data_IF_186287343353
#
_entry.id   IF_186287343353
#
_cell.length_a   1.000
_cell.length_b   1.000
_cell.length_c   1.000
_cell.angle_alpha   90.00
_cell.angle_beta   90.00
_cell.angle_gamma   90.00
#
_symmetry.space_group_name_H-M   'P 1'
#
loop_
_entity.id
_entity.type
_entity.pdbx_description
1 polymer ?
#
# COMPACT_ATOMS: atom_id res chain seq x y z
N UNK A 1 7.54 12.91 17.91
CA UNK A 1 7.24 11.96 17.60
C UNK A 1 9.12 11.62 17.62
N UNK A 2 9.43 12.50 16.69
CA UNK A 2 10.86 11.99 16.25
C UNK A 2 12.03 12.04 17.29
N UNK A 3 11.57 12.95 18.61
CA UNK A 3 12.64 12.93 20.13
C UNK A 3 12.51 11.50 20.39
N UNK A 4 11.25 11.01 20.35
CA UNK A 4 11.18 10.15 21.22
C UNK A 4 12.30 8.66 20.68
N UNK A 5 11.76 8.77 19.01
CA UNK A 5 12.97 7.61 18.40
C UNK A 5 14.31 7.99 18.25
N UNK A 6 14.44 9.46 18.44
CA UNK A 6 15.65 9.37 18.61
C UNK A 6 16.33 9.35 20.16
N UNK A 7 15.94 9.58 21.31
CA UNK A 7 16.42 8.79 22.47
C UNK A 7 15.92 7.24 22.78
N UNK A 8 15.42 6.58 22.02
CA UNK A 8 14.79 5.39 22.54
C UNK A 8 15.14 4.03 21.53
N UNK A 9 15.26 4.38 19.83
CA UNK A 9 15.31 3.38 19.27
C UNK A 9 17.17 3.36 19.32
N UNK A 10 17.52 1.97 19.51
CA UNK A 10 19.15 1.69 19.58
C UNK A 10 19.29 1.98 17.70
N UNK A 11 20.64 2.54 17.89
CA UNK A 11 21.27 3.02 16.62
C UNK A 11 21.02 3.91 15.60
N UNK A 12 19.28 4.22 16.21
CA UNK A 12 18.24 5.19 15.15
C UNK A 12 19.30 6.59 15.50
N UNK A 13 19.99 7.19 16.57
CA UNK A 13 20.91 8.76 16.42
C UNK A 13 22.36 8.32 15.78
N UNK A 14 22.52 7.20 15.35
CA UNK A 14 23.99 7.19 14.68
C UNK A 14 23.96 7.25 12.88
N UNK A 15 22.55 6.98 12.37
CA UNK A 15 22.48 7.24 11.33
C UNK A 15 22.32 9.16 11.13
N UNK A 16 23.18 9.50 10.05
CA UNK A 16 23.51 10.60 9.35
C UNK A 16 22.18 11.09 8.98
N UNK A 17 21.42 9.94 8.36
CA UNK A 17 20.06 10.39 7.65
C UNK A 17 18.62 9.82 8.11
N UNK A 18 17.15 9.61 8.67
CA UNK A 18 16.73 8.64 8.62
C UNK A 18 16.10 8.04 7.33
N UNK A 19 16.82 9.04 6.32
CA UNK A 19 16.46 8.01 5.00
C UNK A 19 16.82 7.07 4.51
N UNK A 20 18.04 6.70 5.19
CA UNK A 20 19.25 5.17 5.34
C UNK A 20 18.39 3.85 5.71
N UNK A 21 17.52 4.31 6.91
CA UNK A 21 16.86 3.27 7.36
C UNK A 21 15.57 3.05 6.78
N UNK A 22 14.61 4.27 6.19
CA UNK A 22 13.76 4.17 4.97
C UNK A 22 14.26 2.77 4.10
N UNK A 23 15.15 2.72 3.10
CA UNK A 23 15.84 1.99 2.48
C UNK A 23 15.70 0.65 2.68
N UNK A 24 16.34 0.03 4.00
CA UNK A 24 15.85 -1.03 4.18
C UNK A 24 13.76 -1.48 4.38
N UNK A 25 13.59 -0.57 4.48
CA UNK A 25 12.02 -1.26 5.18
C UNK A 25 11.75 -0.74 3.56
N UNK A 26 11.68 -0.13 2.60
CA UNK A 26 11.11 -0.29 1.14
C UNK A 26 11.63 -1.31 0.22
N UNK A 27 12.79 -2.08 0.66
CA UNK A 27 13.07 -3.37 0.25
C UNK A 27 12.38 -4.40 0.86
N UNK A 28 12.49 -4.30 2.21
CA UNK A 28 11.86 -6.06 3.20
C UNK A 28 10.40 -5.84 2.92
N UNK A 29 9.91 -4.52 3.34
CA UNK A 29 8.52 -4.65 2.72
C UNK A 29 8.41 -5.36 2.13
N UNK A 30 8.00 -5.11 0.44
CA UNK A 30 7.92 -5.61 -0.60
C UNK A 30 8.13 -7.24 -1.22
N UNK A 31 9.40 -7.15 -0.45
CA UNK A 31 9.74 -8.61 0.03
C UNK A 31 9.44 -10.06 0.65
N UNK A 32 9.06 -9.08 1.89
CA UNK A 32 7.71 -10.07 2.61
C UNK A 32 6.25 -10.48 1.88
N UNK A 33 6.03 -9.33 1.28
CA UNK A 33 4.83 -9.20 0.74
C UNK A 33 4.50 -10.39 -0.55
N UNK A 34 5.91 -10.09 -1.56
CA UNK A 34 6.07 -11.64 -2.52
C UNK A 34 6.10 -12.70 -1.61
N UNK A 35 6.51 -12.40 -0.83
CA UNK A 35 6.72 -14.09 0.02
C UNK A 35 5.31 -14.46 0.59
N UNK A 36 4.51 -13.96 1.10
CA UNK A 36 3.41 -14.44 1.50
C UNK A 36 2.38 -14.60 0.56
N UNK A 37 2.82 -13.82 -1.05
CA UNK A 37 1.50 -13.86 -1.92
C UNK A 37 2.03 -15.12 -2.41
N UNK A 38 3.76 -15.64 -2.42
CA UNK A 38 3.79 -16.96 -2.96
C UNK A 38 3.34 -18.16 -2.21
N UNK A 39 3.23 -18.04 -1.24
CA UNK A 39 3.07 -19.11 -0.19
C UNK A 39 1.36 -18.75 0.03
N UNK A 40 0.40 -17.86 -0.24
CA UNK A 40 -0.65 -18.01 -0.78
C UNK A 40 -1.18 -18.63 -1.98
N UNK A 41 -0.22 -18.22 -3.15
CA UNK A 41 -0.56 -18.85 -4.92
C UNK A 41 -0.15 -20.63 -4.40
N UNK A 42 0.67 -20.90 -4.04
CA UNK A 42 0.68 -22.41 -3.26
C UNK A 42 0.07 -23.19 -2.42
N UNK A 43 -1.09 -22.15 -2.17
CA UNK A 43 -2.10 -22.73 -1.22
C UNK A 43 -1.72 -23.48 0.05
N UNK A 44 -0.78 -22.93 0.76
CA UNK A 44 -0.34 -23.52 2.14
C UNK A 44 -1.12 -22.92 3.55
N UNK A 45 -2.26 -22.12 2.93
CA UNK A 45 -2.79 -21.95 3.99
C UNK A 45 -4.25 -21.83 3.72
N UNK A 46 -5.22 -22.63 4.54
CA UNK A 46 -6.80 -22.82 4.49
C UNK A 46 -7.45 -21.56 4.12
N UNK A 47 -8.59 -21.57 3.31
CA UNK A 47 -9.27 -20.61 3.31
C UNK A 47 -10.03 -19.73 4.30
N UNK A 48 -10.10 -20.13 5.51
CA UNK A 48 -10.77 -20.18 6.66
C UNK A 48 -9.62 -19.19 7.11
N UNK A 49 -8.59 -19.59 7.29
CA UNK A 49 -6.83 -18.77 7.80
C UNK A 49 -7.06 -17.62 7.05
N UNK A 50 -7.00 -17.45 5.32
CA UNK A 50 -6.84 -16.60 4.55
C UNK A 50 -7.90 -15.65 4.76
N UNK A 51 -8.86 -15.87 4.93
CA UNK A 51 -10.26 -14.78 5.49
C UNK A 51 -9.99 -14.15 6.68
N UNK A 52 -9.73 -14.97 7.80
CA UNK A 52 -9.37 -14.51 8.97
C UNK A 52 -8.19 -13.22 8.59
N UNK A 53 -7.16 -13.79 8.31
CA UNK A 53 -5.84 -12.81 8.57
C UNK A 53 -5.64 -11.58 7.41
N UNK A 54 -6.21 -12.20 6.45
CA UNK A 54 -6.74 -11.05 5.03
C UNK A 54 -7.80 -10.21 5.23
N UNK A 55 -8.67 -10.40 6.22
CA UNK A 55 -9.81 -9.38 6.89
C UNK A 55 -9.36 -8.78 8.10
N UNK A 56 -8.59 -9.52 8.63
CA UNK A 56 -7.79 -8.30 9.99
C UNK A 56 -6.90 -7.56 9.42
N UNK A 57 -5.92 -7.65 8.19
CA UNK A 57 -4.58 -6.43 7.63
C UNK A 57 -5.33 -6.13 6.62
N UNK A 58 -6.73 -6.19 5.82
CA UNK A 58 -7.66 -5.29 5.51
C UNK A 58 -8.37 -4.54 6.41
N UNK A 59 -8.65 -4.72 7.00
CA UNK A 59 -9.36 -3.65 8.28
C UNK A 59 -8.71 -2.62 8.93
N UNK A 60 -7.14 -3.38 9.19
CA UNK A 60 -6.53 -2.47 9.96
C UNK A 60 -5.81 -1.11 8.51
N UNK A 61 -5.45 -1.88 7.61
CA UNK A 61 -4.53 -0.91 6.45
C UNK A 61 -5.98 -0.04 5.68
N UNK A 62 -7.16 -0.59 5.48
CA UNK A 62 -8.04 0.12 4.47
C UNK A 62 -8.77 0.81 5.57
N UNK A 63 -9.25 0.52 6.50
CA UNK A 63 -9.18 0.66 8.16
C UNK A 63 -8.51 2.46 8.01
N UNK A 64 -7.16 2.49 8.18
CA UNK A 64 -6.55 3.94 8.32
C UNK A 64 -6.28 4.12 7.33
N UNK A 65 -6.42 3.99 5.89
CA UNK A 65 -6.85 4.48 4.88
C UNK A 65 -8.09 5.33 4.97
N UNK A 66 -9.37 4.94 4.95
CA UNK A 66 -10.41 5.52 5.83
C UNK A 66 -10.78 6.86 6.37
N UNK A 67 -10.06 6.44 7.33
CA UNK A 67 -9.64 7.68 8.61
C UNK A 67 -8.76 8.35 7.65
N UNK A 68 -8.06 8.62 7.24
CA UNK A 68 -7.05 9.60 6.80
C UNK A 68 -7.75 10.18 5.77
N UNK A 69 -8.81 9.76 4.88
CA UNK A 69 -9.30 10.11 3.74
C UNK A 69 -10.74 10.76 4.50
N UNK A 70 -11.06 10.45 5.44
CA UNK A 70 -12.53 11.14 6.29
C UNK A 70 -12.14 12.16 6.96
N UNK A 71 -11.00 12.20 7.53
CA UNK A 71 -10.58 13.08 9.05
C UNK A 71 -9.07 13.43 8.73
N UNK A 72 -8.99 14.38 7.64
CA UNK A 72 -7.30 14.57 7.44
C UNK A 72 -6.42 15.16 8.19
N UNK A 73 -7.51 15.78 9.30
CA UNK A 73 -6.71 16.57 10.35
C UNK A 73 -6.43 16.34 11.45
N UNK A 74 -6.14 14.56 11.71
CA UNK A 74 -5.53 13.78 12.39
C UNK A 74 -4.06 13.57 11.91
N UNK A 75 -3.94 13.81 10.87
CA UNK A 75 -2.68 13.63 9.92
C UNK A 75 -1.67 14.36 10.48
N UNK A 76 -2.28 16.09 11.33
CA UNK A 76 -1.64 16.84 11.15
C UNK A 76 -2.39 18.68 10.85
N UNK A 77 -1.19 19.86 11.21
CA UNK A 77 -2.11 20.86 10.68
C UNK A 77 -1.58 21.64 9.05
N UNK A 78 -0.79 20.34 8.54
CA UNK A 78 -0.49 21.00 7.37
C UNK A 78 0.28 21.91 6.62
N UNK A 79 0.48 22.63 7.68
CA UNK A 79 1.23 23.80 7.78
C UNK A 79 3.04 23.26 8.16
N UNK A 80 3.83 24.20 7.47
CA UNK A 80 5.17 23.79 6.78
C UNK A 80 5.75 25.19 7.34
N UNK A 81 7.34 25.27 7.83
CA UNK A 81 8.05 25.85 8.01
C UNK A 81 8.59 26.88 7.00
N UNK A 82 8.58 26.32 5.90
CA UNK A 82 8.47 26.99 4.57
C UNK A 82 7.09 27.95 4.29
N UNK A 83 6.09 27.75 4.65
CA UNK A 83 4.89 28.42 5.23
C UNK A 83 5.17 30.00 5.53
N UNK A 84 5.72 30.21 6.23
CA UNK A 84 6.45 31.38 7.77
C UNK A 84 7.01 32.69 6.72
N UNK A 85 5.61 33.47 6.79
CA UNK A 85 6.28 34.35 5.90
C UNK A 85 5.13 34.60 4.65
N UNK A 86 4.34 33.84 4.33
CA UNK A 86 3.52 34.33 3.22
C UNK A 86 2.05 34.41 3.52
N UNK A 87 1.22 35.45 2.60
CA UNK A 87 -0.23 35.63 2.56
C UNK A 87 -0.82 34.50 2.91
N UNK A 88 -1.59 34.80 4.14
CA UNK A 88 -2.85 33.58 5.33
C UNK A 88 -3.46 33.20 3.95
N UNK A 89 -3.44 33.93 2.82
CA UNK A 89 -4.84 33.68 2.10
C UNK A 89 -4.08 32.09 1.14
N UNK A 90 -2.42 32.15 1.02
CA UNK A 90 -2.10 31.55 0.18
C UNK A 90 -1.65 30.33 1.30
N UNK A 91 -1.57 30.57 2.35
CA UNK A 91 -1.25 29.36 3.39
C UNK A 91 -2.30 28.33 3.58
N UNK A 92 -3.61 29.26 3.51
CA UNK A 92 -4.83 28.56 3.77
C UNK A 92 -5.41 27.77 2.34
N UNK A 93 -4.46 28.55 0.65
CA UNK A 93 -5.10 27.64 -0.15
C UNK A 93 -3.80 26.35 -0.24
N UNK A 94 -2.72 26.47 -0.14
CA UNK A 94 -1.49 25.47 -0.10
C UNK A 94 -2.27 24.12 1.11
N UNK A 95 -2.98 24.49 2.46
CA UNK A 95 -3.30 23.84 3.18
C UNK A 95 -4.25 22.97 2.72
N UNK A 96 -5.45 23.75 2.16
CA UNK A 96 -6.61 22.93 1.40
C UNK A 96 -6.14 21.93 -0.08
N UNK A 97 -5.11 22.45 -0.67
CA UNK A 97 -4.32 21.36 -1.62
C UNK A 97 -3.66 20.19 -0.71
N UNK A 98 -3.21 19.99 -0.01
CA UNK A 98 -2.40 19.23 1.17
C UNK A 98 -3.07 18.44 1.14
N UNK A 99 -4.75 18.93 1.79
CA UNK A 99 -5.16 18.22 2.54
C UNK A 99 -6.10 17.37 1.13
N UNK A 100 -6.56 17.86 -0.08
CA UNK A 100 -6.96 17.38 -1.10
C UNK A 100 -6.39 16.03 -1.69
N UNK A 101 -4.81 16.30 -1.60
CA UNK A 101 -3.81 14.72 -2.18
C UNK A 101 -4.00 13.92 -1.19
N UNK A 102 -3.67 14.39 0.35
CA UNK A 102 -4.27 13.02 1.15
C UNK A 102 -4.84 12.18 0.73
N UNK A 103 -6.17 12.70 0.76
CA UNK A 103 -7.55 12.12 0.48
C UNK A 103 -7.68 11.28 -0.76
N UNK A 104 -7.42 11.92 -1.85
CA UNK A 104 -7.03 11.47 -3.38
C UNK A 104 -5.87 10.29 -3.08
N UNK A 105 -5.13 10.49 -2.14
CA UNK A 105 -4.04 9.21 -2.23
C UNK A 105 -4.53 8.30 -1.40
N UNK A 106 -4.92 8.43 -0.11
CA UNK A 106 -5.85 7.66 0.69
C UNK A 106 -7.15 7.08 0.21
N UNK A 107 -7.56 7.29 -0.20
CA UNK A 107 -9.03 6.90 -1.50
C UNK A 107 -8.30 6.06 -2.63
N UNK A 108 -7.51 6.25 -3.19
CA UNK A 108 -6.89 5.69 -4.02
C UNK A 108 -6.07 3.82 -3.52
N UNK A 109 -5.38 4.33 -2.77
CA UNK A 109 -4.54 3.13 -1.18
C UNK A 109 -5.68 2.13 -1.39
N UNK A 110 -6.98 2.23 -0.53
CA UNK A 110 -8.30 1.55 -0.17
C UNK A 110 -8.55 1.41 -1.50
N UNK A 111 -8.96 2.07 -2.45
CA UNK A 111 -9.62 1.20 -3.33
C UNK A 111 -8.65 -0.35 -4.32
N UNK A 112 -7.24 0.37 -4.22
CA UNK A 112 -6.39 -0.80 -4.70
C UNK A 112 -6.12 -1.84 -3.63
N UNK A 113 -6.06 -1.77 -2.23
CA UNK A 113 -6.14 -2.66 -1.35
C UNK A 113 -7.25 -3.48 -1.54
N UNK A 114 -8.41 -2.57 -1.51
CA UNK A 114 -9.62 -3.76 -1.82
C UNK A 114 -9.54 -4.70 -2.92
N UNK A 115 -9.32 -4.29 -3.82
CA UNK A 115 -9.61 -4.85 -5.33
C UNK A 115 -9.13 -5.73 -5.16
N UNK A 116 -7.28 -5.80 -4.75
CA UNK A 116 -6.56 -7.05 -4.43
C UNK A 116 -6.99 -7.85 -3.61
N UNK A 117 -7.58 -7.60 -2.48
CA UNK A 117 -8.45 -8.55 -1.43
C UNK A 117 -9.26 -9.37 -2.50
N UNK A 118 -10.00 -8.96 -3.05
CA UNK A 118 -11.42 -8.93 -4.11
C UNK A 118 -11.14 -10.48 -4.77
N UNK A 119 -9.87 -9.54 -5.71
CA UNK A 119 -9.08 -10.71 -6.35
C UNK A 119 -8.62 -12.00 -5.64
N UNK A 120 -7.77 -11.69 -4.49
CA UNK A 120 -7.32 -13.27 -4.02
C UNK A 120 -8.60 -13.47 -3.03
N UNK A 121 -9.66 -13.17 -2.77
CA UNK A 121 -10.63 -13.83 -2.28
C UNK A 121 -11.59 -14.51 -3.58
N UNK A 122 -11.90 -14.53 -4.85
CA UNK A 122 -12.07 -15.00 -5.61
C UNK A 122 -11.58 -16.02 -6.18
N UNK A 123 -9.77 -15.69 -6.08
CA UNK A 123 -9.33 -16.60 -6.63
C UNK A 123 -9.28 -18.03 -5.80
N UNK A 124 -9.31 -17.60 -4.30
CA UNK A 124 -9.85 -19.04 -3.06
C UNK A 124 -11.42 -19.17 -3.19
N UNK A 125 -12.23 -18.81 -3.30
CA UNK A 125 -13.65 -19.12 -3.57
C UNK A 125 -13.80 -20.22 -4.65
N UNK A 126 -13.42 -21.04 -5.28
CA UNK A 126 -13.51 -22.15 -6.20
C UNK A 126 -14.20 -23.08 -5.25
N UNK A 127 -15.18 -23.29 -6.05
CA UNK A 127 -16.18 -24.31 -5.88
C UNK A 127 -14.89 -25.60 -6.19
N UNK A 128 -15.08 -27.02 -4.98
CA UNK A 128 -14.06 -28.23 -5.24
C UNK A 128 -14.65 -28.44 -6.21
N UNK A 129 -13.90 -28.52 -7.49
CA UNK A 129 -14.21 -29.17 -8.68
C UNK A 129 -13.54 -30.14 -8.15
N UNK A 130 -13.88 -31.60 -8.21
CA UNK A 130 -12.87 -32.69 -7.20
C UNK A 130 -11.64 -32.70 -7.70
N UNK A 131 -10.74 -32.20 -6.79
CA UNK A 131 -8.82 -31.47 -6.94
C UNK A 131 -8.29 -32.82 -7.32
N UNK A 132 -8.95 -34.31 -7.50
CA UNK A 132 -8.40 -35.36 -7.65
C UNK A 132 -8.54 -35.71 -8.68
N UNK A 133 -8.92 -34.69 -10.31
CA UNK A 133 -8.52 -34.97 -11.72
C UNK A 133 -7.20 -34.32 -12.45
N UNK A 134 -7.17 -34.09 -13.25
CA UNK A 134 -6.35 -33.69 -14.27
C UNK A 134 -6.73 -32.69 -14.63
N UNK A 135 -7.51 -32.06 -14.83
CA UNK A 135 -8.63 -31.14 -15.14
C UNK A 135 -8.90 -30.09 -14.26
N UNK A 136 -9.08 -30.75 -12.80
CA UNK A 136 -9.44 -29.59 -11.79
C UNK A 136 -8.03 -28.53 -11.36
N UNK A 137 -7.04 -29.50 -11.51
CA UNK A 137 -5.42 -28.74 -11.29
C UNK A 137 -4.65 -27.88 -12.26
N UNK A 138 -6.05 -28.17 -13.98
CA UNK A 138 -5.49 -27.09 -14.79
C UNK A 138 -6.08 -25.63 -14.28
N UNK A 139 -7.07 -25.54 -14.13
CA UNK A 139 -8.29 -25.09 -14.03
C UNK A 139 -7.68 -23.75 -12.84
N UNK A 140 -7.35 -24.39 -11.70
CA UNK A 140 -6.63 -23.69 -10.32
C UNK A 140 -5.55 -23.42 -10.75
N UNK A 141 -4.54 -23.69 -11.40
CA UNK A 141 -3.19 -23.26 -12.04
C UNK A 141 -3.40 -22.22 -12.82
N UNK A 142 -4.44 -21.73 -13.78
CA UNK A 142 -4.55 -20.57 -14.47
C UNK A 142 -5.01 -19.94 -13.74
N UNK A 143 -6.36 -19.66 -12.62
CA UNK A 143 -6.56 -19.23 -12.11
C UNK A 143 -5.41 -18.26 -10.84
N UNK A 144 -4.75 -18.87 -10.59
CA UNK A 144 -3.38 -18.79 -9.86
C UNK A 144 -2.45 -17.49 -10.89
N UNK A 145 -2.36 -18.11 -11.74
CA UNK A 145 -1.88 -16.67 -12.65
C UNK A 145 -2.78 -16.33 -13.47
N UNK A 146 -3.48 -15.81 -13.39
CA UNK A 146 -4.35 -14.83 -13.58
C UNK A 146 -4.38 -13.52 -12.55
N UNK A 147 -4.45 -14.14 -11.31
CA UNK A 147 -4.33 -13.58 -10.27
C UNK A 147 -2.64 -12.68 -10.02
N UNK A 148 -1.67 -13.34 -10.29
CA UNK A 148 -0.25 -13.36 -9.99
C UNK A 148 -0.20 -11.64 -11.15
N UNK A 149 -0.62 -12.21 -12.34
CA UNK A 149 -0.61 -11.00 -13.71
C UNK A 149 -1.43 -9.99 -13.19
N UNK A 150 -2.97 -10.08 -12.77
CA UNK A 150 -3.67 -9.25 -12.16
C UNK A 150 -3.01 -8.26 -10.71
N UNK A 151 -2.09 -8.59 -10.17
CA UNK A 151 -1.74 -8.24 -9.13
C UNK A 151 -0.67 -7.28 -9.62
N UNK A 152 0.59 -7.87 -10.65
CA UNK A 152 1.64 -6.82 -11.34
C UNK A 152 0.80 -5.84 -11.63
N UNK A 153 -0.18 -6.17 -12.53
CA UNK A 153 -0.77 -5.07 -13.33
C UNK A 153 -1.27 -3.72 -12.12
N UNK A 154 -1.65 -4.54 -11.19
CA UNK A 154 -2.23 -3.06 -10.16
C UNK A 154 -1.43 -2.65 -9.72
N UNK A 155 0.14 -3.21 -9.36
CA UNK A 155 1.26 -2.44 -8.76
C UNK A 155 1.93 -1.70 -9.85
N UNK A 156 1.80 -1.92 -11.53
CA UNK A 156 1.74 -1.12 -12.01
C UNK A 156 1.03 -0.40 -12.51
N UNK A 157 -0.10 0.11 -12.78
CA UNK A 157 -1.47 1.36 -12.45
C UNK A 157 -1.02 2.08 -11.47
N UNK A 158 -0.67 1.93 -10.52
CA UNK A 158 -0.31 2.48 -8.55
C UNK A 158 1.28 3.12 -9.42
N UNK A 159 1.98 2.73 -10.05
CA UNK A 159 3.72 3.16 -10.16
C UNK A 159 3.51 3.82 -11.17
N UNK A 160 3.09 4.04 -12.38
CA UNK A 160 3.17 4.57 -13.29
C UNK A 160 2.64 6.30 -13.01
N UNK A 161 1.78 6.39 -12.71
CA UNK A 161 1.40 8.09 -12.26
C UNK A 161 2.24 8.39 -11.17
N UNK A 162 2.58 7.52 -10.19
CA UNK A 162 3.98 7.99 -9.45
C UNK A 162 4.88 8.64 -10.05
N UNK A 163 5.36 7.42 -10.82
CA UNK A 163 6.82 7.48 -11.98
C UNK A 163 6.22 9.22 -12.84
N UNK A 164 5.69 9.25 -13.64
CA UNK A 164 5.25 10.00 -14.35
C UNK A 164 5.40 11.69 -13.78
N UNK A 165 4.89 11.89 -12.40
CA UNK A 165 4.77 13.11 -11.73
C UNK A 165 6.47 13.15 -11.19
N UNK A 166 7.49 12.57 -10.93
CA UNK A 166 8.89 12.92 -10.70
C UNK A 166 9.41 12.61 -11.86
N UNK A 167 9.43 12.34 -13.05
CA UNK A 167 10.10 11.85 -14.71
C UNK A 167 9.86 12.45 -15.74
N UNK A 168 9.31 13.48 -15.70
CA UNK A 168 8.51 14.29 -16.85
C UNK A 168 10.00 14.67 -17.31
N UNK A 169 9.64 15.41 -18.47
CA UNK A 169 10.80 15.58 -19.56
C UNK A 169 10.89 16.94 -19.13
N UNK A 170 10.15 17.69 -18.72
CA UNK A 170 10.26 19.38 -17.83
C UNK A 170 11.60 19.43 -16.91
N UNK A 171 11.68 18.30 -16.36
CA UNK A 171 12.82 18.44 -15.33
C UNK A 171 14.08 17.57 -16.20
N UNK A 172 14.72 17.33 -17.12
CA UNK A 172 15.64 16.59 -17.49
C UNK A 172 16.26 18.25 -18.54
N UNK A 173 15.75 19.21 -18.43
CA UNK A 173 16.62 20.67 -19.06
C UNK A 173 17.38 21.21 -18.92
#
# INVERSE_FOLDING_TARGET
FTKLWFNYAPMYNKFRTVSMALIVLQVTVPMLGFYVLDKVLKEKYSFKEFLRAGGIAWAVTAGFCLIAALLPGIAGTFTSSVDAGQPDILVDALVADRQALLKADALRSFVLITVLLVLLFWAFRTPKVDATGPQGSFVRKGRMTIVALATVALVFFDLIPVGKRYLNKEHFV
#
